data_IF_686575727520
#
_entry.id   IF_686575727520
#
_cell.length_a   1.000
_cell.length_b   1.000
_cell.length_c   1.000
_cell.angle_alpha   90.00
_cell.angle_beta   90.00
_cell.angle_gamma   90.00
#
_symmetry.space_group_name_H-M   'P 1'
#
loop_
_entity.id
_entity.type
_entity.pdbx_description
1 polymer ?
#
# COMPACT_ATOMS: atom_id res chain seq x y z
N UNK A 1 -10.30 26.76 -15.81
CA UNK A 1 -9.32 26.54 -16.69
C UNK A 1 -8.06 25.96 -16.75
N UNK A 2 -7.37 24.86 -17.11
CA UNK A 2 -6.25 24.43 -16.74
C UNK A 2 -5.17 25.52 -17.35
N UNK A 3 -3.58 24.86 -16.49
CA UNK A 3 -2.56 26.06 -17.63
C UNK A 3 -2.50 24.59 -18.26
N UNK A 4 -1.76 25.18 -19.72
CA UNK A 4 -0.90 23.90 -20.31
C UNK A 4 0.32 23.19 -20.14
N UNK A 5 0.53 23.87 -18.61
CA UNK A 5 1.49 22.47 -17.60
C UNK A 5 0.72 22.14 -17.14
N UNK A 6 0.13 22.00 -16.68
CA UNK A 6 -0.81 21.33 -15.41
C UNK A 6 -1.98 20.24 -17.04
N UNK A 7 -2.03 21.06 -17.89
CA UNK A 7 -2.86 19.49 -19.26
C UNK A 7 -1.36 18.35 -19.65
N UNK A 8 -0.60 19.16 -20.05
CA UNK A 8 0.77 18.46 -20.64
C UNK A 8 0.94 17.47 -19.34
N UNK A 9 1.08 17.57 -17.19
CA UNK A 9 1.34 16.63 -16.54
C UNK A 9 0.10 15.10 -16.79
N UNK A 10 -1.13 16.09 -16.97
CA UNK A 10 -2.36 15.30 -17.01
C UNK A 10 -2.21 14.03 -18.22
N UNK A 11 -1.93 14.71 -19.19
CA UNK A 11 -1.52 13.47 -20.38
C UNK A 11 -0.54 13.22 -20.22
N UNK A 12 0.44 13.28 -20.09
CA UNK A 12 1.30 12.52 -19.42
C UNK A 12 1.09 11.20 -18.50
N UNK A 13 0.21 11.12 -17.49
CA UNK A 13 0.05 10.02 -16.51
C UNK A 13 -0.70 9.29 -17.23
N UNK A 14 -2.12 9.87 -17.77
CA UNK A 14 -2.95 9.36 -18.89
C UNK A 14 -2.46 8.38 -19.64
N UNK A 15 -1.13 9.02 -20.21
CA UNK A 15 -0.38 7.89 -21.90
C UNK A 15 0.12 7.03 -21.04
N UNK A 16 0.81 7.11 -19.75
CA UNK A 16 1.31 6.24 -19.01
C UNK A 16 0.81 4.58 -19.41
N UNK A 17 1.61 4.13 -19.40
CA UNK A 17 0.42 2.09 -19.41
C UNK A 17 1.17 1.99 -18.23
N UNK A 18 0.21 0.67 -17.25
CA UNK A 18 0.69 0.34 -16.05
C UNK A 18 1.89 -0.94 -16.63
N UNK A 19 2.85 -0.67 -15.23
CA UNK A 19 3.98 -1.31 -15.63
C UNK A 19 4.35 -2.58 -14.58
N UNK A 20 5.04 -3.23 -14.78
CA UNK A 20 5.62 -4.07 -14.09
C UNK A 20 6.65 -3.30 -12.58
N UNK A 21 6.42 -3.03 -11.14
CA UNK A 21 7.20 -2.50 -10.56
C UNK A 21 9.05 -2.97 -11.09
N UNK A 22 9.82 -1.86 -10.99
CA UNK A 22 11.55 -2.22 -11.87
C UNK A 22 12.30 -2.85 -10.52
N UNK A 23 13.16 -3.79 -10.60
CA UNK A 23 13.82 -4.00 -9.38
C UNK A 23 14.41 -3.10 -8.73
N UNK A 24 14.48 -2.98 -7.89
CA UNK A 24 14.81 -4.40 -6.81
C UNK A 24 13.46 -4.87 -6.13
N UNK A 25 12.09 -4.05 -6.98
CA UNK A 25 10.76 -4.87 -6.08
C UNK A 25 10.41 -5.72 -7.01
N UNK A 26 9.45 -7.31 -6.00
CA UNK A 26 9.29 -8.22 -6.31
C UNK A 26 7.32 -8.43 -6.25
N UNK A 27 6.72 -8.95 -7.02
CA UNK A 27 5.54 -8.79 -6.84
C UNK A 27 5.46 -9.44 -5.47
N UNK A 28 4.99 -10.24 -5.05
CA UNK A 28 4.74 -11.00 -3.60
C UNK A 28 4.09 -12.50 -4.20
N UNK A 29 3.46 -12.44 -4.89
CA UNK A 29 2.41 -12.97 -5.54
C UNK A 29 1.89 -12.53 -7.16
N UNK A 30 1.76 -13.49 -7.96
CA UNK A 30 1.32 -13.39 -9.32
C UNK A 30 0.06 -12.78 -9.66
N UNK A 31 -1.00 -12.98 -8.35
CA UNK A 31 -2.43 -12.44 -8.19
C UNK A 31 -2.05 -10.97 -7.13
N UNK A 32 -3.01 -10.37 -7.69
CA UNK A 32 -3.84 -9.56 -6.62
C UNK A 32 -4.26 -10.79 -5.18
N UNK A 33 -4.51 -10.18 -3.38
CA UNK A 33 -4.84 -10.88 -2.41
C UNK A 33 -6.28 -10.47 -2.83
N UNK A 34 -7.63 -11.54 -2.85
CA UNK A 34 -8.64 -10.84 -2.91
C UNK A 34 -9.14 -10.76 -0.95
N UNK A 35 -9.68 -9.45 -1.14
CA UNK A 35 -10.58 -8.63 -0.12
C UNK A 35 -11.85 -8.40 0.09
N UNK A 36 -12.94 -8.84 0.01
CA UNK A 36 -14.05 -8.16 0.02
C UNK A 36 -14.26 -6.98 0.60
N UNK A 37 -14.72 -5.80 0.50
CA UNK A 37 -15.04 -5.19 1.36
C UNK A 37 -14.31 -4.27 2.44
N UNK A 38 -12.54 -4.05 1.87
CA UNK A 38 -11.31 -3.83 2.47
C UNK A 38 -11.89 -2.07 2.57
N UNK A 39 -11.32 -1.83 3.95
CA UNK A 39 -11.54 -0.80 4.65
C UNK A 39 -10.11 -0.11 4.82
N UNK A 40 -9.43 -0.77 5.36
CA UNK A 40 -7.81 -0.19 5.17
C UNK A 40 -6.74 -1.71 5.84
N UNK A 41 -5.47 -1.03 5.64
CA UNK A 41 -4.65 -1.86 6.04
C UNK A 41 -3.54 -0.83 6.94
N UNK A 42 -2.54 -1.77 7.69
CA UNK A 42 -1.55 -1.49 8.62
C UNK A 42 -0.29 -2.16 8.82
N UNK A 43 0.62 -2.13 8.54
CA UNK A 43 1.83 -2.80 9.08
C UNK A 43 1.75 -3.09 10.43
N UNK A 44 2.32 -4.26 10.69
CA UNK A 44 3.42 -4.54 11.92
C UNK A 44 4.26 -5.33 11.84
N UNK A 45 5.22 -5.87 13.02
CA UNK A 45 5.97 -6.47 12.98
C UNK A 45 6.09 -8.00 13.82
N UNK A 46 6.56 -9.05 13.13
CA UNK A 46 6.27 -10.25 13.52
C UNK A 46 6.89 -10.31 15.38
N UNK A 47 6.74 -10.26 16.30
CA UNK A 47 7.31 -10.12 17.63
C UNK A 47 8.85 -11.20 17.71
N UNK A 48 8.78 -12.68 17.43
CA UNK A 48 10.00 -13.53 17.44
C UNK A 48 10.57 -13.39 16.20
N UNK A 49 10.10 -13.46 14.72
CA UNK A 49 11.09 -13.43 13.45
C UNK A 49 11.33 -12.37 13.18
N UNK A 50 10.51 -11.37 13.30
CA UNK A 50 11.12 -9.52 12.92
C UNK A 50 10.10 -9.38 11.56
N UNK A 51 9.73 -10.46 10.78
CA UNK A 51 8.78 -10.37 9.56
C UNK A 51 7.94 -9.28 9.85
N UNK A 52 8.00 -8.38 8.38
CA UNK A 52 6.68 -7.73 7.91
C UNK A 52 5.41 -8.18 8.07
N UNK A 53 4.88 -7.75 8.85
CA UNK A 53 2.90 -8.21 8.64
C UNK A 53 2.41 -7.09 8.44
N UNK A 54 1.63 -7.51 7.26
CA UNK A 54 0.53 -6.61 7.05
C UNK A 54 -0.99 -7.05 7.21
N UNK A 55 -1.45 -6.45 8.72
CA UNK A 55 -3.23 -6.61 9.03
C UNK A 55 -4.26 -5.88 8.01
N UNK A 56 -5.09 -6.74 7.36
CA UNK A 56 -6.29 -6.16 6.75
C UNK A 56 -7.58 -6.02 7.48
N UNK A 57 -8.30 -4.77 7.33
CA UNK A 57 -9.19 -4.51 7.82
C UNK A 57 -10.29 -4.58 6.69
N UNK A 58 -11.39 -4.97 7.02
CA UNK A 58 -12.89 -5.36 6.09
C UNK A 58 -13.89 -5.32 7.03
N UNK A 59 -15.06 -5.14 6.15
CA UNK A 59 -16.38 -5.71 6.48
C UNK A 59 -17.00 -6.87 6.58
N UNK A 60 -15.89 -7.86 6.36
CA UNK A 60 -16.53 -9.53 7.14
C UNK A 60 -15.18 -9.79 7.93
N UNK A 61 -14.39 -9.09 8.54
CA UNK A 61 -13.56 -8.90 9.24
C UNK A 61 -12.23 -9.07 9.24
N UNK A 62 -11.36 -9.34 9.60
CA UNK A 62 -9.90 -9.00 9.82
C UNK A 62 -8.66 -9.98 9.64
N UNK A 63 -7.84 -9.83 8.90
CA UNK A 63 -6.81 -11.06 8.59
C UNK A 63 -5.32 -10.25 9.22
N UNK A 64 -4.50 -11.24 9.15
CA UNK A 64 -3.34 -11.57 9.24
C UNK A 64 -2.68 -11.48 7.95
N UNK A 65 -1.56 -11.00 7.07
CA UNK A 65 -0.97 -11.57 6.14
C UNK A 65 0.63 -11.53 6.35
N UNK A 66 1.68 -12.52 6.29
CA UNK A 66 3.30 -12.44 6.00
C UNK A 66 3.32 -11.39 4.96
N UNK A 67 3.65 -10.32 4.99
CA UNK A 67 3.89 -9.35 4.02
C UNK A 67 4.83 -9.55 3.05
N UNK A 68 5.78 -10.29 3.05
CA UNK A 68 6.72 -10.82 2.00
C UNK A 68 6.63 -12.25 0.82
N UNK A 69 5.50 -13.12 1.77
CA UNK A 69 5.20 -14.03 1.14
C UNK A 69 3.63 -14.27 0.79
N UNK A 70 2.93 -12.95 1.55
CA UNK A 70 1.27 -12.82 1.25
C UNK A 70 0.88 -14.57 1.69
N UNK A 71 1.44 -15.07 2.65
CA UNK A 71 0.57 -16.19 3.20
C UNK A 71 -0.50 -15.64 4.25
N UNK A 72 -1.49 -15.74 4.82
CA UNK A 72 -2.47 -15.71 5.60
C UNK A 72 -2.17 -16.16 6.85
N UNK A 73 -1.51 -15.26 7.90
CA UNK A 73 -1.66 -16.28 9.41
C UNK A 73 -2.34 -15.65 10.15
N UNK A 74 -3.66 -15.29 10.48
CA UNK A 74 -4.52 -15.30 11.32
C UNK A 74 -5.35 -14.14 10.43
N UNK A 75 -6.62 -14.84 10.99
CA UNK A 75 -8.33 -14.42 10.51
C UNK A 75 -9.22 -14.23 11.40
N UNK A 76 -9.48 -13.03 11.60
CA UNK A 76 -10.70 -12.78 12.40
C UNK A 76 -11.73 -12.53 12.13
N UNK A 77 -13.25 -13.23 12.25
CA UNK A 77 -14.41 -13.43 11.40
C UNK A 77 -15.65 -12.51 11.61
N UNK A 78 -15.37 -12.04 13.12
CA UNK A 78 -16.39 -11.63 13.75
C UNK A 78 -15.63 -10.58 14.87
N UNK A 79 -14.84 -9.49 14.31
CA UNK A 79 -14.15 -8.41 15.53
C UNK A 79 -15.22 -7.79 16.30
N UNK A 80 -15.18 -7.04 17.26
CA UNK A 80 -15.77 -6.27 18.38
C UNK A 80 -15.99 -4.78 17.65
N UNK A 81 -17.20 -4.88 16.85
CA UNK A 81 -17.48 -3.25 15.99
C UNK A 81 -17.40 -2.11 17.01
N UNK A 82 -17.47 -2.52 17.90
CA UNK A 82 -17.14 -1.13 19.36
C UNK A 82 -15.80 -0.48 19.35
N UNK A 83 -14.75 -1.51 19.14
CA UNK A 83 -13.60 -1.59 19.04
C UNK A 83 -12.62 -1.47 18.02
N UNK A 84 -12.83 -2.61 17.07
CA UNK A 84 -12.59 -3.01 15.65
C UNK A 84 -12.50 -2.37 14.38
N UNK A 85 -13.25 -1.68 14.75
CA UNK A 85 -13.31 -0.40 13.03
C UNK A 85 -12.17 0.71 13.84
N UNK A 86 -11.87 0.98 12.50
CA UNK A 86 -10.17 1.94 12.61
C UNK A 86 -11.13 3.68 13.28
N UNK A 87 -12.00 3.97 12.43
CA UNK A 87 -12.47 5.36 13.53
C UNK A 87 -12.99 4.98 14.47
N UNK A 88 -13.27 4.08 15.21
CA UNK A 88 -13.76 3.69 16.94
C UNK A 88 -12.67 4.18 17.82
N UNK A 89 -11.31 4.68 17.07
CA UNK A 89 -10.02 4.66 17.88
C UNK A 89 -9.63 6.42 17.57
N UNK A 90 -8.89 7.12 18.13
CA UNK A 90 -8.72 8.20 17.67
C UNK A 90 -7.13 8.40 16.91
N UNK A 91 -6.47 7.37 17.12
CA UNK A 91 -5.19 6.96 16.24
C UNK A 91 -5.17 6.34 14.90
N UNK A 92 -6.76 6.14 14.70
CA UNK A 92 -6.95 5.40 13.45
C UNK A 92 -6.89 3.49 13.05
N UNK A 93 -6.96 3.06 15.08
CA UNK A 93 -5.96 2.19 15.02
C UNK A 93 -6.79 0.66 15.24
N UNK A 94 -6.73 -0.65 14.94
CA UNK A 94 -7.47 -1.68 15.53
C UNK A 94 -6.85 -2.51 16.14
N UNK A 95 -6.85 -3.49 17.37
CA UNK A 95 -6.79 -4.13 17.77
C UNK A 95 -5.68 -5.19 17.05
N UNK A 96 -4.18 -5.89 16.91
CA UNK A 96 -3.37 -6.56 16.55
C UNK A 96 -4.52 -8.25 16.36
N UNK A 97 -3.83 -8.95 15.84
CA UNK A 97 -4.38 -10.36 15.69
C UNK A 97 -2.99 -11.43 15.41
N UNK A 98 -3.53 -12.49 16.23
CA UNK A 98 -2.62 -13.57 16.04
C UNK A 98 -1.42 -12.94 16.89
N UNK A 99 -0.05 -13.46 16.12
CA UNK A 99 1.34 -13.42 16.95
C UNK A 99 1.60 -11.60 17.50
N UNK A 100 0.50 -10.86 16.77
CA UNK A 100 0.89 -9.22 17.43
C UNK A 100 -0.27 -8.87 17.58
N UNK A 101 -1.17 -9.67 18.69
CA UNK A 101 -2.14 -9.58 19.77
C UNK A 101 -1.77 -8.94 20.84
N UNK A 102 -2.57 -7.85 20.99
CA UNK A 102 -2.00 -7.00 22.26
C UNK A 102 -1.71 -5.83 21.90
N UNK A 103 -1.15 -5.64 20.37
CA UNK A 103 -0.40 -4.57 20.43
C UNK A 103 -1.79 -3.46 19.07
N UNK A 104 -1.78 -2.35 19.19
CA UNK A 104 -2.69 -1.83 18.38
C UNK A 104 -1.98 -1.60 16.98
N UNK A 105 -2.82 -1.87 15.94
CA UNK A 105 -2.20 -1.92 14.41
C UNK A 105 -2.68 -0.36 14.19
N UNK A 106 -2.13 0.73 13.38
CA UNK A 106 -2.43 1.81 12.80
C UNK A 106 -2.92 1.50 11.54
N UNK A 107 -4.25 1.46 10.98
CA UNK A 107 -4.76 1.34 9.71
C UNK A 107 -4.63 2.60 9.14
N UNK A 108 -4.33 2.47 7.63
CA UNK A 108 -4.41 3.65 6.73
C UNK A 108 -5.36 2.76 5.85
N UNK A 109 -6.23 4.02 4.86
CA UNK A 109 -7.25 3.24 4.05
C UNK A 109 -8.49 4.51 4.58
N UNK A 110 -10.14 4.07 3.94
CA UNK A 110 -11.26 4.38 3.96
C UNK A 110 -11.35 5.57 4.92
N UNK A 111 -10.96 5.58 6.11
CA UNK A 111 -10.87 6.51 7.42
C UNK A 111 -9.81 7.26 7.79
N UNK A 112 -9.51 7.35 6.72
CA UNK A 112 -8.25 8.36 6.71
C UNK A 112 -7.11 7.55 6.86
N UNK A 113 -5.68 8.27 7.84
CA UNK A 113 -4.35 7.43 7.96
C UNK A 113 -2.89 7.98 7.10
N UNK A 114 -2.24 7.44 7.13
CA UNK A 114 -1.66 7.34 5.97
C UNK A 114 -0.03 6.13 6.34
N UNK A 115 0.30 5.35 5.38
CA UNK A 115 1.27 4.92 4.89
C UNK A 115 2.42 5.77 4.62
N UNK A 116 4.22 4.81 5.06
CA UNK A 116 5.32 5.67 4.29
C UNK A 116 4.80 5.84 2.87
N UNK A 117 5.09 7.48 2.24
CA UNK A 117 5.45 7.53 1.41
C UNK A 117 6.90 7.45 0.41
N UNK A 118 7.76 7.49 0.71
CA UNK A 118 9.31 7.63 0.88
C UNK A 118 9.54 6.89 1.89
N UNK A 119 10.87 6.16 1.14
CA UNK A 119 12.12 4.84 2.15
C UNK A 119 13.79 6.09 2.12
N UNK A 120 14.12 5.70 2.98
CA UNK A 120 15.62 5.79 3.40
C UNK A 120 16.29 5.84 2.27
N UNK A 121 16.27 5.15 1.31
CA UNK A 121 17.33 4.77 0.20
C UNK A 121 16.41 5.56 -1.11
N UNK A 122 15.48 6.70 -1.22
CA UNK A 122 15.18 7.67 -2.41
C UNK A 122 13.65 6.99 -3.14
N UNK A 123 13.10 5.95 -2.71
CA UNK A 123 11.79 5.54 -3.52
C UNK A 123 11.05 6.22 -2.94
N UNK A 124 10.21 7.07 -3.39
CA UNK A 124 8.30 7.39 -3.64
C UNK A 124 7.42 7.00 -3.78
N UNK A 125 6.29 7.14 -3.48
CA UNK A 125 5.01 6.49 -3.83
C UNK A 125 4.13 7.76 -3.84
N UNK A 126 3.29 8.43 -5.09
CA UNK A 126 2.68 9.12 -5.63
C UNK A 126 1.12 8.09 -6.07
N UNK A 127 0.04 9.08 -4.97
CA UNK A 127 -1.10 8.68 -5.85
C UNK A 127 -1.78 9.63 -6.65
N UNK A 128 -2.02 10.02 -7.91
CA UNK A 128 -2.38 10.82 -8.50
C UNK A 128 -3.54 10.30 -9.46
N UNK A 129 -4.19 11.17 -9.36
CA UNK A 129 -5.76 11.04 -10.04
C UNK A 129 -6.09 12.22 -11.43
N UNK A 130 -5.63 12.12 -12.50
CA UNK A 130 -5.50 12.70 -13.52
C UNK A 130 -6.93 12.65 -14.26
N UNK A 131 -7.79 11.71 -13.99
CA UNK A 131 -8.90 10.88 -14.55
C UNK A 131 -9.62 10.60 -13.55
N UNK A 132 -9.92 11.08 -12.57
CA UNK A 132 -10.91 11.35 -11.29
C UNK A 132 -12.36 10.52 -11.93
N UNK A 133 -12.67 9.29 -11.23
CA UNK A 133 -12.11 8.39 -10.01
C UNK A 133 -11.03 7.95 -10.16
N UNK A 134 -10.33 7.68 -11.33
CA UNK A 134 -9.36 6.58 -11.65
C UNK A 134 -8.21 7.03 -10.84
N UNK A 135 -7.72 6.37 -9.20
CA UNK A 135 -6.33 6.80 -8.87
C UNK A 135 -5.06 5.73 -9.92
N UNK A 136 -4.69 6.55 -9.65
CA UNK A 136 -2.86 5.88 -10.28
C UNK A 136 -1.61 5.95 -9.24
N UNK A 137 -1.24 4.65 -9.07
CA UNK A 137 0.11 4.56 -7.80
C UNK A 137 1.04 4.75 -8.97
N UNK A 138 2.26 5.97 -8.41
CA UNK A 138 3.30 5.83 -9.39
C UNK A 138 5.03 5.39 -8.59
N UNK A 139 5.43 4.61 -8.75
CA UNK A 139 6.48 4.66 -7.89
C UNK A 139 7.71 4.93 -8.48
N UNK A 140 8.68 5.94 -8.45
CA UNK A 140 9.73 6.44 -8.82
C UNK A 140 11.09 6.06 -7.79
N UNK A 141 11.99 6.55 -8.11
CA UNK A 141 13.03 6.25 -7.66
C UNK A 141 13.84 7.77 -7.63
N UNK A 142 15.06 7.90 -7.06
CA UNK A 142 15.63 9.33 -6.54
C UNK A 142 14.78 10.60 -6.43
N UNK A 143 14.01 10.23 -5.29
CA UNK A 143 13.32 11.44 -4.50
C UNK A 143 11.90 11.65 -5.46
N UNK A 144 11.50 11.34 -7.01
CA UNK A 144 10.38 11.35 -7.25
C UNK A 144 9.99 12.62 -8.20
N UNK A 145 10.95 12.82 -9.31
CA UNK A 145 11.29 13.72 -9.81
C UNK A 145 10.08 13.63 -11.67
N UNK A 146 9.23 12.80 -11.58
CA UNK A 146 8.76 12.31 -12.92
C UNK A 146 9.57 13.01 -13.86
N UNK A 147 10.18 13.06 -14.08
CA UNK A 147 11.52 13.34 -14.99
C UNK A 147 11.45 12.01 -15.94
N UNK A 148 11.62 12.83 -17.10
CA UNK A 148 11.59 11.57 -18.49
C UNK A 148 10.32 11.01 -18.92
N UNK A 149 10.78 9.70 -19.44
CA UNK A 149 9.43 8.28 -20.25
C UNK A 149 9.23 7.63 -18.83
N UNK A 150 8.05 6.93 -18.96
CA UNK A 150 7.50 5.98 -18.12
C UNK A 150 8.72 5.35 -18.30
N UNK A 151 8.83 4.01 -17.31
CA UNK A 151 9.70 3.36 -17.22
C UNK A 151 11.77 3.06 -16.60
N UNK A 152 11.79 4.77 -17.01
CA UNK A 152 13.57 4.92 -16.83
C UNK A 152 13.71 5.18 -15.00
N UNK A 153 12.94 6.70 -14.53
CA UNK A 153 12.67 6.48 -13.32
C UNK A 153 11.69 7.18 -12.35
N UNK A 154 10.62 6.71 -13.45
CA UNK A 154 9.29 6.83 -12.56
C UNK A 154 8.56 5.58 -13.03
N UNK A 155 7.39 4.68 -13.11
CA UNK A 155 6.89 3.65 -13.12
C UNK A 155 5.26 3.59 -12.59
N UNK A 156 3.88 3.71 -13.20
CA UNK A 156 2.90 3.52 -13.40
C UNK A 156 2.84 2.04 -12.97
N UNK A 157 2.59 1.74 -11.64
CA UNK A 157 2.41 0.62 -10.83
C UNK A 157 1.29 -0.33 -10.88
N UNK A 158 0.18 0.87 -10.30
CA UNK A 158 -0.73 0.24 -10.06
C UNK A 158 -1.80 0.79 -10.69
N UNK A 159 -2.99 0.71 -11.43
CA UNK A 159 -4.41 1.42 -11.93
C UNK A 159 -5.71 1.08 -11.04
N UNK A 160 -5.92 1.92 -10.56
CA UNK A 160 -7.43 1.54 -9.98
C UNK A 160 -8.76 2.01 -11.03
N UNK A 161 -8.76 1.18 -11.57
CA UNK A 161 -10.07 1.71 -12.66
C UNK A 161 -11.49 0.32 -12.38
N UNK A 162 -10.89 -0.20 -11.30
CA UNK A 162 -12.38 -1.65 -11.24
C UNK A 162 -12.75 -1.16 -9.79
N UNK A 163 -11.98 -0.82 -8.72
CA UNK A 163 -12.23 -1.00 -7.20
C UNK A 163 -11.23 0.23 -6.61
N UNK A 164 -12.38 1.10 -5.82
CA UNK A 164 -11.88 1.88 -5.59
C UNK A 164 -10.68 1.71 -4.54
N UNK A 165 -9.30 2.82 -4.82
CA UNK A 165 -8.51 2.80 -3.61
C UNK A 165 -8.60 3.54 -2.61
N UNK A 166 -8.32 2.33 -1.35
CA UNK A 166 -8.04 2.70 -0.24
C UNK A 166 -6.81 3.11 0.38
N UNK A 167 -5.63 3.10 -0.18
CA UNK A 167 -4.50 3.11 0.37
C UNK A 167 -3.13 2.91 -0.46
N UNK A 168 -2.45 3.54 -0.49
CA UNK A 168 -1.12 3.22 -0.99
C UNK A 168 0.11 3.34 -0.69
N UNK A 169 1.28 2.77 -0.22
CA UNK A 169 2.39 3.37 0.47
C UNK A 169 3.41 1.98 0.63
N UNK A 170 4.73 2.54 1.66
CA UNK A 170 5.71 1.72 1.97
C UNK A 170 5.37 1.15 3.53
N UNK A 171 5.77 0.14 4.15
CA UNK A 171 6.00 -0.68 5.27
C UNK A 171 7.26 0.55 6.03
N UNK A 172 7.13 0.48 6.97
CA UNK A 172 8.18 1.37 8.24
C UNK A 172 9.77 1.02 7.93
N UNK A 173 9.71 -0.12 7.21
CA UNK A 173 11.69 -0.70 6.54
C UNK A 173 11.72 -0.21 5.80
N UNK A 174 10.56 0.26 4.76
CA UNK A 174 10.36 0.63 3.50
C UNK A 174 11.14 -0.64 2.29
N UNK A 175 10.76 -2.20 3.12
CA UNK A 175 11.08 -3.39 2.71
C UNK A 175 9.51 -3.48 1.52
N UNK A 176 8.73 -4.01 2.13
CA UNK A 176 7.56 -3.84 1.47
C UNK A 176 6.92 -2.53 1.20
N UNK A 177 6.06 -2.81 -0.12
CA UNK A 177 5.43 -1.63 -0.47
C UNK A 177 3.64 -2.33 -0.78
N UNK A 178 2.69 -1.67 -0.83
CA UNK A 178 1.19 -2.09 -0.69
C UNK A 178 0.44 -1.54 -1.43
N UNK A 179 -0.48 -1.75 -2.02
CA UNK A 179 -1.56 -0.93 -2.59
C UNK A 179 -3.02 -1.50 -2.11
N UNK A 180 -3.96 -1.50 -1.54
CA UNK A 180 -5.16 -1.83 -1.37
C UNK A 180 -6.47 -0.94 -1.79
N UNK A 181 -6.89 -1.50 -2.05
CA UNK A 181 -8.59 -1.21 -3.08
C UNK A 181 -9.47 -1.72 -2.13
N UNK A 182 -10.73 -1.56 -2.64
CA UNK A 182 -12.20 -1.70 -1.51
C UNK A 182 -11.93 -3.43 -2.00
N UNK A 183 -11.78 -4.06 -2.68
CA UNK A 183 -11.96 -5.64 -2.54
C UNK A 183 -10.70 -6.14 -2.71
N UNK A 184 -9.11 -6.15 -2.69
CA UNK A 184 -7.89 -6.23 -3.35
C UNK A 184 -6.88 -5.66 -2.51
N UNK A 185 -5.71 -6.41 -1.65
CA UNK A 185 -4.66 -5.99 -1.50
C UNK A 185 -3.67 -6.88 -2.47
N UNK A 186 -2.92 -5.93 -2.95
CA UNK A 186 -1.86 -6.05 -3.48
C UNK A 186 -0.32 -5.52 -2.89
N UNK A 187 0.79 -6.25 -3.02
CA UNK A 187 1.90 -6.51 -2.44
C UNK A 187 3.27 -6.58 -3.27
N UNK A 188 4.11 -5.67 -2.99
CA UNK A 188 5.42 -5.89 -3.35
C UNK A 188 6.70 -5.66 -2.28
N UNK A 189 8.04 -6.77 -2.83
CA UNK A 189 8.99 -6.70 -1.41
C UNK A 189 9.84 -6.47 -2.12
N UNK A 190 10.97 -6.26 -1.84
CA UNK A 190 12.65 -5.88 -1.86
C UNK A 190 13.40 -6.63 -0.59
N UNK A 191 14.88 -7.03 -0.87
CA UNK A 191 15.63 -6.71 -0.24
C UNK A 191 16.01 -5.43 0.97
N UNK A 192 16.37 -6.03 2.03
CA UNK A 192 17.03 -4.84 2.98
C UNK A 192 17.76 -3.91 2.32
N UNK A 193 17.93 -3.08 1.72
CA UNK A 193 19.19 -1.91 0.92
C UNK A 193 20.67 -2.41 2.53
N UNK A 194 21.59 -2.64 1.70
CA UNK A 194 22.92 -3.05 2.72
C UNK A 194 23.14 -1.15 2.80
N UNK A 195 23.37 -1.34 4.24
CA UNK A 195 23.60 -0.01 5.07
C UNK A 195 25.13 -0.62 4.78
N UNK A 196 25.82 -0.29 3.75
CA UNK A 196 27.49 0.09 3.71
C UNK A 196 27.75 1.32 4.67
N UNK A 197 28.33 0.63 5.83
CA UNK A 197 28.90 1.49 7.16
C UNK A 197 30.31 2.37 6.73
#
# INVERSE_FOLDING_TARGET
>A
MITEYQQRIRERYLAAPVMAAPTPWRSVQDRRIPIGGLLGIGFAVHPVTGHELVMVVSHNGHGLFDAVTGEKIARDHDPDTATSTPDAHPDLACPGLGPVAGTPVRISGLFGGGLHRTTPDGWTLDVVSPDWPHDRVILSADGGAHQGPPGGTWWHVFHSNYSELRTAGFSPSGCTMAVATSSDLTLWTRPTPHTED
#
